data_IF_181463875666
#
_entry.id   IF_181463875666
#
_cell.length_a   1.000
_cell.length_b   1.000
_cell.length_c   1.000
_cell.angle_alpha   90.00
_cell.angle_beta   90.00
_cell.angle_gamma   90.00
#
_symmetry.space_group_name_H-M   'P 1'
#
loop_
_entity.id
_entity.type
_entity.pdbx_description
1 polymer ?
#
# COMPACT_ATOMS: atom_id res chain seq x y z
N UNK A 1 53.45 -9.98 -7.08
CA UNK A 1 52.42 -8.87 -6.01
C UNK A 1 51.41 -9.16 -6.71
N UNK A 2 50.12 -8.81 -6.08
CA UNK A 2 48.47 -9.18 -6.14
C UNK A 2 47.98 -8.25 -7.52
N UNK A 3 47.87 -9.64 -8.37
CA UNK A 3 46.44 -9.10 -9.58
C UNK A 3 45.37 -8.31 -8.91
N UNK A 4 45.24 -6.99 -10.03
CA UNK A 4 43.96 -6.03 -9.81
C UNK A 4 42.75 -6.69 -10.34
N UNK A 5 41.50 -7.36 -9.96
CA UNK A 5 40.18 -7.96 -10.56
C UNK A 5 40.07 -6.95 -10.46
N UNK A 6 39.68 -6.06 -11.22
CA UNK A 6 38.64 -5.42 -12.03
C UNK A 6 37.21 -6.26 -11.63
N UNK A 7 36.15 -6.22 -10.65
CA UNK A 7 35.01 -6.43 -10.05
C UNK A 7 34.11 -6.06 -11.14
N UNK A 8 33.67 -6.13 -12.55
CA UNK A 8 32.90 -6.08 -13.20
C UNK A 8 31.35 -5.97 -12.10
N UNK A 9 30.38 -4.78 -12.25
CA UNK A 9 29.09 -4.90 -11.87
C UNK A 9 28.14 -6.13 -12.32
N UNK A 10 27.52 -7.37 -11.89
CA UNK A 10 26.72 -8.20 -12.66
C UNK A 10 25.41 -7.46 -12.56
N UNK A 11 24.99 -6.95 -13.85
CA UNK A 11 23.77 -6.19 -13.43
C UNK A 11 22.42 -7.21 -13.68
N UNK A 12 22.32 -7.75 -12.79
CA UNK A 12 20.90 -8.50 -12.10
C UNK A 12 19.53 -7.95 -12.98
N UNK A 13 18.90 -8.41 -13.65
CA UNK A 13 17.71 -7.83 -13.86
C UNK A 13 16.76 -8.12 -12.53
N UNK A 14 17.22 -9.05 -11.66
CA UNK A 14 16.04 -8.96 -10.56
C UNK A 14 17.18 -8.76 -9.19
N UNK A 15 16.90 -7.43 -8.93
CA UNK A 15 18.15 -6.75 -7.49
C UNK A 15 17.25 -8.10 -6.25
N UNK A 16 17.71 -8.74 -5.48
CA UNK A 16 17.27 -9.40 -4.06
C UNK A 16 16.64 -8.06 -3.47
N UNK A 17 15.50 -8.00 -3.16
CA UNK A 17 15.08 -6.70 -2.29
C UNK A 17 15.51 -7.48 -0.34
N UNK A 18 15.90 -8.36 -0.08
CA UNK A 18 16.11 -8.74 0.66
C UNK A 18 16.71 -7.90 1.68
N UNK A 19 17.84 -7.25 1.39
CA UNK A 19 19.06 -6.37 2.00
C UNK A 19 18.54 -4.62 2.28
N UNK A 20 17.24 -4.35 1.66
CA UNK A 20 16.19 -3.03 1.71
C UNK A 20 15.43 -2.78 2.14
N UNK A 21 15.17 -1.62 3.18
CA UNK A 21 13.72 -1.62 3.77
C UNK A 21 13.22 -0.79 3.04
N UNK A 22 11.72 -1.30 3.31
CA UNK A 22 10.59 -0.50 2.49
C UNK A 22 10.79 0.87 2.77
N UNK A 23 10.38 1.54 1.93
CA UNK A 23 10.57 2.85 2.07
C UNK A 23 11.38 3.81 2.48
N UNK A 24 12.72 3.31 1.97
CA UNK A 24 14.11 3.46 2.89
C UNK A 24 14.57 5.16 2.80
N UNK A 25 13.68 5.87 1.88
CA UNK A 25 13.86 7.08 2.26
C UNK A 25 13.05 7.82 2.92
N UNK A 26 11.95 7.49 3.90
CA UNK A 26 11.26 7.91 4.29
C UNK A 26 10.88 7.01 5.71
N UNK A 27 11.26 5.86 5.20
CA UNK A 27 11.11 4.87 7.07
C UNK A 27 11.76 5.22 8.28
N UNK A 28 10.69 4.83 9.29
CA UNK A 28 10.73 5.97 10.51
C UNK A 28 11.03 7.51 10.54
N UNK A 29 10.99 7.79 9.57
CA UNK A 29 11.24 9.51 9.99
C UNK A 29 10.76 10.14 11.08
N UNK A 30 9.18 9.78 11.47
CA UNK A 30 9.08 10.82 12.11
C UNK A 30 8.97 9.91 13.85
N UNK A 31 9.36 10.40 14.75
CA UNK A 31 10.46 10.05 15.80
C UNK A 31 8.68 10.28 16.83
N UNK A 32 8.47 9.31 17.50
CA UNK A 32 7.09 9.89 18.21
C UNK A 32 7.21 10.69 19.21
N UNK A 33 6.23 11.78 19.24
CA UNK A 33 6.68 12.26 20.83
C UNK A 33 6.19 11.59 21.76
N UNK A 34 7.36 11.18 22.50
CA UNK A 34 6.95 10.33 23.37
C UNK A 34 6.10 11.03 24.91
N UNK A 35 6.40 12.43 24.82
CA UNK A 35 5.71 12.82 26.17
C UNK A 35 4.56 14.07 25.21
N UNK A 36 3.67 13.56 25.43
CA UNK A 36 2.26 14.59 25.10
C UNK A 36 0.68 13.41 25.18
N UNK A 37 -0.17 14.50 25.06
CA UNK A 37 -1.17 14.06 25.14
C UNK A 37 -2.18 13.00 23.78
N UNK A 38 -2.46 12.75 24.06
CA UNK A 38 -3.08 11.49 23.05
C UNK A 38 -3.66 12.28 21.43
N UNK A 39 -3.77 13.26 21.72
CA UNK A 39 -4.31 13.93 20.20
C UNK A 39 -2.82 14.71 19.26
N UNK A 40 -2.32 14.59 20.15
CA UNK A 40 -0.86 15.19 19.98
C UNK A 40 0.00 13.71 19.34
N UNK A 41 -0.11 12.75 19.86
CA UNK A 41 0.33 11.68 18.94
C UNK A 41 -0.38 11.28 18.03
N UNK A 42 -1.60 11.48 17.81
CA UNK A 42 -2.43 11.25 16.89
C UNK A 42 -2.33 11.84 15.41
N UNK A 43 -2.28 12.95 16.01
CA UNK A 43 -1.99 14.20 14.86
C UNK A 43 -0.64 13.94 14.65
N UNK A 44 0.48 13.60 14.98
CA UNK A 44 2.17 13.17 14.23
C UNK A 44 1.68 12.11 13.50
N UNK A 45 0.59 11.25 13.53
CA UNK A 45 1.05 10.30 13.03
C UNK A 45 -0.52 9.57 11.97
N UNK A 46 -1.27 10.87 12.17
CA UNK A 46 -2.79 10.67 11.17
C UNK A 46 -2.13 10.78 9.60
N UNK A 47 -1.07 11.15 9.13
CA UNK A 47 -0.75 10.97 7.44
C UNK A 47 -1.01 9.89 6.81
N UNK A 48 0.00 8.59 7.28
CA UNK A 48 -0.89 7.78 6.92
C UNK A 48 -1.86 7.10 6.28
N UNK A 49 -2.75 7.30 7.27
CA UNK A 49 -4.45 7.17 7.06
C UNK A 49 -5.01 7.93 6.22
N UNK A 50 -4.76 9.40 6.48
CA UNK A 50 -5.19 9.80 5.41
C UNK A 50 -4.77 9.36 3.68
N UNK A 51 -3.35 9.39 3.42
CA UNK A 51 -3.31 9.13 2.20
C UNK A 51 -3.45 7.53 1.52
N UNK A 52 -3.99 6.45 2.41
CA UNK A 52 -4.86 5.87 2.30
C UNK A 52 -6.41 5.82 1.84
N UNK A 53 -7.20 6.81 2.89
CA UNK A 53 -8.49 6.99 2.42
C UNK A 53 -8.94 7.76 1.40
N UNK A 54 -7.79 8.67 1.01
CA UNK A 54 -8.29 9.51 -0.14
C UNK A 54 -9.05 8.51 -1.08
N UNK A 55 -7.10 7.64 -1.49
CA UNK A 55 -7.47 6.35 -2.45
C UNK A 55 -8.83 6.15 -2.93
N UNK A 56 -9.51 5.62 -1.45
CA UNK A 56 -11.42 5.52 -1.61
C UNK A 56 -11.87 6.24 -1.92
N UNK A 57 -11.84 7.50 -2.40
CA UNK A 57 -13.12 8.50 -2.98
C UNK A 57 -12.45 8.93 -4.44
N UNK A 58 -11.79 8.10 -4.89
CA UNK A 58 -12.03 8.12 -6.61
C UNK A 58 -13.07 8.44 -7.48
N UNK A 59 -12.70 8.98 -8.79
CA UNK A 59 -14.27 9.62 -9.30
C UNK A 59 -14.79 8.60 -9.81
N UNK A 60 -14.01 7.36 -10.31
CA UNK A 60 -14.69 6.22 -10.60
C UNK A 60 -15.67 5.31 -9.63
N UNK A 61 -15.41 5.22 -8.41
CA UNK A 61 -16.27 4.66 -7.31
C UNK A 61 -17.57 6.12 -7.34
N UNK A 62 -17.64 7.02 -7.76
CA UNK A 62 -18.58 8.32 -7.92
C UNK A 62 -19.99 7.98 -8.57
N UNK A 63 -19.31 7.49 -9.82
CA UNK A 63 -20.01 7.22 -11.06
C UNK A 63 -21.33 6.16 -10.97
N UNK A 64 -20.34 4.68 -10.49
CA UNK A 64 -21.04 3.96 -10.04
C UNK A 64 -21.98 3.83 -8.74
N UNK A 65 -21.56 4.54 -7.61
CA UNK A 65 -22.15 5.10 -6.28
C UNK A 65 -23.92 6.09 -6.88
N UNK A 66 -23.51 6.75 -7.58
CA UNK A 66 -24.56 8.00 -8.29
C UNK A 66 -25.51 6.91 -9.02
N UNK A 67 -25.08 6.21 -10.43
CA UNK A 67 -26.00 5.28 -11.01
C UNK A 67 -26.44 4.18 -9.46
N UNK A 68 -25.93 3.49 -8.78
CA UNK A 68 -26.76 2.91 -7.87
C UNK A 68 -27.32 3.40 -7.35
N UNK A 69 -27.48 4.76 -6.82
CA UNK A 69 -28.73 5.76 -6.27
C UNK A 69 -29.94 6.05 -6.79
N UNK A 70 -29.48 6.11 -8.31
CA UNK A 70 -30.25 6.67 -8.87
C UNK A 70 -31.09 5.61 -9.33
N UNK A 71 -30.87 4.26 -9.26
CA UNK A 71 -31.61 2.98 -9.98
C UNK A 71 -32.12 2.29 -8.73
N UNK A 72 -31.36 2.20 -7.75
CA UNK A 72 -32.00 1.49 -6.29
C UNK A 72 -31.83 1.97 -4.69
N UNK A 73 -32.21 3.63 -5.08
CA UNK A 73 -32.19 4.46 -4.07
C UNK A 73 -31.06 4.45 -2.93
N UNK A 74 -32.07 3.81 -1.69
CA UNK A 74 -31.07 3.65 -0.15
C UNK A 74 -30.58 2.65 -0.59
N UNK A 75 -31.20 1.54 -1.21
CA UNK A 75 -30.71 -0.37 -0.57
C UNK A 75 -29.26 -0.44 -0.62
N UNK A 76 -28.63 0.39 -1.31
CA UNK A 76 -27.07 -0.25 -1.59
C UNK A 76 -26.08 0.75 -0.09
N UNK A 77 -27.29 1.57 0.76
CA UNK A 77 -26.13 2.32 1.10
C UNK A 77 -25.80 1.15 2.43
N UNK A 78 -26.62 -0.18 2.78
CA UNK A 78 -25.82 -0.92 3.73
C UNK A 78 -24.98 -2.02 3.06
N UNK A 79 -24.43 -1.76 1.77
CA UNK A 79 -23.48 -2.79 1.34
C UNK A 79 -22.16 -1.93 1.39
N UNK A 80 -22.52 -0.72 0.84
CA UNK A 80 -21.31 0.23 1.03
C UNK A 80 -20.96 0.45 2.30
N UNK A 81 -21.69 0.52 3.66
CA UNK A 81 -20.97 0.42 4.65
C UNK A 81 -20.39 -1.06 5.36
N UNK A 82 -20.88 -1.85 4.49
CA UNK A 82 -20.30 -3.57 5.12
C UNK A 82 -18.64 -3.75 4.42
N UNK A 83 -19.03 -2.60 3.10
CA UNK A 83 -17.62 -2.87 2.29
C UNK A 83 -16.82 -2.09 3.12
N UNK A 84 -16.84 -0.31 3.63
CA UNK A 84 -16.18 0.18 4.09
C UNK A 84 -15.85 -0.47 5.54
N UNK A 85 -16.44 -1.47 6.74
CA UNK A 85 -15.95 -1.94 7.67
C UNK A 85 -15.19 -3.22 7.42
N UNK A 86 -15.07 -3.72 6.60
CA UNK A 86 -14.26 -4.72 5.57
C UNK A 86 -12.93 -4.06 5.17
N UNK A 87 -13.18 -2.82 4.46
CA UNK A 87 -11.63 -2.03 4.03
C UNK A 87 -11.45 -1.55 5.33
N UNK A 88 -11.95 -1.31 6.26
CA UNK A 88 -11.10 -0.81 7.74
C UNK A 88 -10.25 -2.23 8.34
N UNK A 89 -11.04 -3.22 8.39
CA UNK A 89 -10.47 -4.28 8.88
C UNK A 89 -8.97 -4.77 8.02
N UNK A 90 -9.06 -5.15 6.90
CA UNK A 90 -8.02 -5.24 5.81
C UNK A 90 -6.71 -4.26 6.10
N UNK A 91 -7.10 -3.24 6.10
CA UNK A 91 -6.09 -1.88 6.07
C UNK A 91 -5.31 -1.78 7.77
N UNK A 92 -5.89 -2.35 8.65
CA UNK A 92 -5.66 -2.18 10.21
C UNK A 92 -4.79 -3.65 10.09
N UNK A 93 -5.06 -4.32 9.35
CA UNK A 93 -4.67 -5.96 9.23
C UNK A 93 -2.77 -5.63 8.41
N UNK A 94 -3.10 -4.60 7.38
CA UNK A 94 -2.27 -4.46 6.22
C UNK A 94 -0.79 -3.40 7.98
N UNK A 95 -1.71 -2.42 8.00
CA UNK A 95 -0.98 -1.62 9.01
C UNK A 95 -0.51 -1.79 10.09
N UNK A 96 -1.31 -3.10 10.78
CA UNK A 96 -0.09 -3.84 11.97
C UNK A 96 1.25 -4.47 11.08
N UNK A 97 0.37 -5.41 9.73
CA UNK A 97 2.10 -6.32 9.53
C UNK A 97 3.15 -4.77 9.19
N UNK A 98 2.91 -3.98 8.75
CA UNK A 98 4.10 -2.81 8.65
C UNK A 98 4.93 -2.62 9.90
N UNK A 99 4.23 -2.14 11.36
CA UNK A 99 4.47 -2.13 12.62
C UNK A 99 5.01 -2.95 12.93
N UNK A 100 4.84 -4.28 12.84
CA UNK A 100 5.37 -5.36 13.79
C UNK A 100 6.15 -5.64 13.15
N UNK A 101 5.82 -6.09 11.87
CA UNK A 101 7.54 -6.86 10.98
C UNK A 101 8.19 -5.77 10.45
N UNK A 102 8.30 -4.50 10.51
CA UNK A 102 8.70 -3.52 9.83
C UNK A 102 9.26 -3.73 8.48
N UNK A 103 8.29 -4.45 7.30
CA UNK A 103 8.49 -4.80 6.37
C UNK A 103 7.08 -4.76 5.67
N UNK A 104 7.10 -4.24 4.31
CA UNK A 104 5.96 -4.16 3.80
C UNK A 104 4.99 -5.72 3.13
N UNK A 105 3.54 -5.43 2.80
CA UNK A 105 3.51 -6.64 2.26
C UNK A 105 3.75 -7.47 1.39
N UNK A 106 4.29 -6.69 0.16
CA UNK A 106 5.30 -7.62 -0.76
C UNK A 106 6.55 -7.82 -0.41
N UNK A 107 7.41 -7.58 0.60
CA UNK A 107 8.55 -7.98 1.26
C UNK A 107 8.56 -9.51 1.72
N UNK A 108 7.14 -9.46 2.96
CA UNK A 108 6.67 -10.29 3.61
C UNK A 108 5.98 -11.27 2.36
N UNK A 109 5.07 -10.96 1.31
CA UNK A 109 4.99 -12.05 0.53
C UNK A 109 5.83 -12.51 -0.23
N UNK A 110 6.69 -11.79 -0.86
CA UNK A 110 7.93 -12.63 -1.31
C UNK A 110 8.82 -13.44 -0.85
N UNK A 111 9.30 -13.30 0.75
CA UNK A 111 9.44 -14.20 1.26
C UNK A 111 9.23 -15.20 1.75
N UNK A 112 7.57 -15.72 1.59
CA UNK A 112 7.27 -16.85 1.50
C UNK A 112 6.17 -17.60 0.42
N UNK A 113 7.11 -17.07 -0.89
CA UNK A 113 6.53 -17.39 -2.05
C UNK A 113 7.76 -17.45 -2.97
N UNK A 114 7.49 -18.50 -3.78
CA UNK A 114 8.94 -18.75 -5.22
C UNK A 114 8.80 -17.67 -5.83
N UNK A 115 9.87 -17.27 -6.84
CA UNK A 115 10.10 -16.63 -7.66
C UNK A 115 9.35 -16.34 -8.60
N UNK A 116 8.52 -17.00 -9.63
CA UNK A 116 7.49 -16.94 -10.17
C UNK A 116 6.39 -16.59 -9.94
N UNK A 117 5.91 -16.44 -8.18
CA UNK A 117 4.83 -16.55 -7.67
C UNK A 117 4.86 -14.71 -7.25
N UNK A 118 6.09 -14.70 -6.51
CA UNK A 118 6.55 -13.08 -6.90
C UNK A 118 6.04 -12.12 -7.78
N UNK A 119 6.87 -12.73 -8.87
CA UNK A 119 6.78 -11.79 -10.20
C UNK A 119 5.28 -11.68 -10.68
N UNK A 120 4.47 -12.91 -10.70
CA UNK A 120 2.93 -12.72 -11.19
C UNK A 120 2.25 -12.12 -10.21
N UNK A 121 3.33 -11.72 -9.08
CA UNK A 121 2.03 -11.10 -7.96
C UNK A 121 2.31 -9.67 -8.06
N UNK A 122 3.35 -9.27 -8.17
CA UNK A 122 3.86 -7.69 -8.96
C UNK A 122 3.41 -7.42 -10.51
N UNK A 123 3.03 -8.37 -11.19
CA UNK A 123 2.44 -7.53 -12.77
C UNK A 123 0.86 -7.83 -12.25
N UNK A 124 0.42 -8.32 -11.12
CA UNK A 124 -1.20 -8.32 -11.14
C UNK A 124 -1.34 -6.64 -10.38
N UNK A 125 -0.40 -6.50 -9.14
CA UNK A 125 -0.66 -5.13 -8.53
C UNK A 125 -0.21 -3.99 -9.38
N UNK A 126 1.04 -3.93 -10.46
CA UNK A 126 1.22 -2.96 -11.58
C UNK A 126 0.30 -3.04 -12.53
N UNK A 127 -1.04 -3.88 -12.63
CA UNK A 127 -1.98 -4.00 -13.74
C UNK A 127 -3.41 -3.17 -12.54
N UNK A 128 -3.34 -3.50 -11.85
CA UNK A 128 -4.24 -2.82 -10.47
C UNK A 128 -3.77 -1.71 -10.75
N UNK A 129 -2.56 -0.95 -10.71
CA UNK A 129 -2.28 0.63 -10.33
C UNK A 129 -2.74 1.15 -11.68
N UNK A 130 -1.96 0.76 -12.18
CA UNK A 130 -2.44 1.29 -14.12
C UNK A 130 -4.20 1.45 -14.01
N UNK A 131 -5.00 0.25 -13.73
CA UNK A 131 -6.12 0.32 -14.06
C UNK A 131 -7.18 1.69 -13.17
N UNK A 132 -5.87 1.95 -11.59
CA UNK A 132 -6.42 3.06 -10.80
C UNK A 132 -6.17 4.61 -11.48
N UNK A 133 -5.00 4.63 -11.89
CA UNK A 133 -4.81 5.85 -12.69
C UNK A 133 -5.63 6.07 -13.65
N UNK A 134 -6.00 4.80 -14.74
CA UNK A 134 -7.32 5.14 -16.07
C UNK A 134 -7.84 6.09 -15.66
N UNK A 135 -8.82 5.35 -14.33
CA UNK A 135 -10.16 5.67 -13.80
C UNK A 135 -9.95 7.04 -13.11
N UNK A 136 -8.87 7.35 -12.78
CA UNK A 136 -8.96 9.03 -12.06
C UNK A 136 -8.11 9.79 -12.82
N UNK A 137 -7.87 9.67 -14.11
CA UNK A 137 -7.31 10.19 -15.77
C UNK A 137 -8.72 10.64 -16.12
N UNK A 138 -9.87 9.53 -16.25
CA UNK A 138 -10.31 9.68 -17.08
C UNK A 138 -11.33 10.43 -16.64
N UNK A 139 -12.18 9.75 -15.06
CA UNK A 139 -13.04 10.56 -14.00
C UNK A 139 -13.20 12.00 -13.75
#
# INVERSE_FOLDING_TARGET
>A
MQDSKSVKPKHHFVEKADDQLSLSDVNSSIEAPKDGTFWRKLLAYSGPGALVAVDYMDPGNWVTSVAGGAQYKYTLLSIVLVSSLMAMLLQYMAGKLGIVKQEDLAQATRDRTNKAGGIILWIMTELALICTDIAEVIG
#
